data_IF_387494289470
#
_entry.id   IF_387494289470
#
_cell.length_a   1.000
_cell.length_b   1.000
_cell.length_c   1.000
_cell.angle_alpha   90.00
_cell.angle_beta   90.00
_cell.angle_gamma   90.00
#
_symmetry.space_group_name_H-M   'P 1'
#
loop_
_entity.id
_entity.type
_entity.pdbx_description
1 polymer ?
#
# COMPACT_ATOMS: atom_id res chain seq x y z
N UNK A 1 6.75 22.17 2.63
CA UNK A 1 6.52 22.15 4.01
C UNK A 1 5.06 21.66 4.26
N UNK A 2 4.18 21.94 2.81
CA UNK A 2 2.89 21.27 3.41
C UNK A 2 2.42 20.30 3.20
N UNK A 3 3.33 19.09 2.76
CA UNK A 3 3.26 17.55 3.14
C UNK A 3 3.10 17.56 4.30
N UNK A 4 4.09 17.58 4.78
CA UNK A 4 4.75 17.37 6.34
C UNK A 4 3.17 17.82 7.52
N UNK A 5 3.03 19.39 7.37
CA UNK A 5 2.54 19.80 7.92
C UNK A 5 0.21 19.24 7.66
N UNK A 6 0.35 18.94 6.61
CA UNK A 6 -1.03 18.11 5.97
C UNK A 6 -1.02 16.49 6.97
N UNK A 7 0.02 15.82 6.78
CA UNK A 7 0.33 14.33 7.89
C UNK A 7 0.61 14.97 9.13
N UNK A 8 0.89 15.58 9.45
CA UNK A 8 0.85 15.98 11.04
C UNK A 8 -0.20 16.07 11.96
N UNK A 9 -1.28 17.26 11.08
CA UNK A 9 -2.28 17.23 11.71
C UNK A 9 -3.38 16.00 11.22
N UNK A 10 -3.61 15.21 10.41
CA UNK A 10 -3.95 13.94 10.80
C UNK A 10 -3.44 13.01 11.67
N UNK A 11 -2.69 12.94 12.18
CA UNK A 11 -1.88 11.80 12.80
C UNK A 11 -2.42 12.76 14.12
N UNK A 12 -2.25 14.00 14.54
CA UNK A 12 -2.46 14.31 15.65
C UNK A 12 -4.38 14.35 15.90
N UNK A 13 -4.98 14.78 14.53
CA UNK A 13 -6.60 14.45 14.88
C UNK A 13 -6.93 12.20 14.74
N UNK A 14 -5.94 11.63 14.54
CA UNK A 14 -6.46 10.48 14.57
C UNK A 14 -6.01 10.35 16.45
N UNK A 15 -5.13 10.84 16.82
CA UNK A 15 -4.48 10.76 18.52
C UNK A 15 -5.82 11.25 18.80
N UNK A 16 -6.81 12.49 18.51
CA UNK A 16 -7.02 13.20 19.50
C UNK A 16 -8.61 12.57 19.34
N UNK A 17 -8.78 11.37 18.60
CA UNK A 17 -9.84 10.36 18.23
C UNK A 17 -9.53 9.41 18.84
N UNK A 18 -8.85 8.67 19.57
CA UNK A 18 -8.34 7.64 20.23
C UNK A 18 -8.42 6.92 18.83
N UNK A 19 -8.06 6.98 17.73
CA UNK A 19 -7.77 5.92 16.30
C UNK A 19 -6.24 5.65 16.50
N UNK A 20 -5.68 4.55 17.08
CA UNK A 20 -5.09 3.53 17.34
C UNK A 20 -3.43 3.40 15.88
N UNK A 21 -4.38 3.65 14.82
CA UNK A 21 -3.80 3.18 13.39
C UNK A 21 -3.67 4.44 12.44
N UNK A 22 -2.70 4.95 12.15
CA UNK A 22 -2.68 5.77 11.10
C UNK A 22 -1.91 5.11 9.69
N UNK A 23 -2.68 5.07 8.74
CA UNK A 23 -2.44 4.08 7.37
C UNK A 23 -2.05 5.51 6.04
N UNK A 24 -0.62 5.31 5.92
CA UNK A 24 0.02 6.04 5.06
C UNK A 24 -0.21 5.27 3.53
N UNK A 25 -1.00 4.61 3.27
CA UNK A 25 -1.26 3.22 2.35
C UNK A 25 -0.29 3.12 1.28
N UNK A 26 -0.56 2.56 0.16
CA UNK A 26 0.58 1.63 -0.71
C UNK A 26 1.82 2.65 -0.74
N UNK A 27 2.70 1.23 -1.34
CA UNK A 27 3.91 1.64 -1.49
C UNK A 27 4.14 0.40 -3.10
N UNK A 28 4.75 0.66 -3.35
CA UNK A 28 5.22 -0.34 -4.66
C UNK A 28 5.48 -1.89 -4.29
N UNK A 29 6.49 -1.57 -3.05
CA UNK A 29 6.90 -3.16 -2.80
C UNK A 29 8.67 -3.26 -2.90
N UNK A 30 8.65 -2.24 -4.40
CA UNK A 30 10.32 -2.41 -4.47
C UNK A 30 10.85 -1.37 -3.67
N UNK A 31 12.08 -1.96 -2.52
CA UNK A 31 12.55 -1.19 -1.62
C UNK A 31 14.23 -0.87 -2.35
N UNK A 32 14.57 -1.42 -3.65
CA UNK A 32 15.13 -0.67 -4.45
C UNK A 32 15.30 0.68 -4.39
N UNK A 33 16.83 1.29 -4.47
CA UNK A 33 17.41 3.07 -4.49
C UNK A 33 16.70 3.07 -6.02
N UNK A 34 16.13 2.49 -6.67
CA UNK A 34 15.68 2.54 -8.30
C UNK A 34 14.12 2.67 -7.92
N UNK A 35 13.79 2.31 -6.90
CA UNK A 35 12.12 2.32 -7.50
C UNK A 35 11.29 3.76 -7.43
N UNK A 36 10.02 3.55 -7.88
CA UNK A 36 9.68 4.73 -8.85
C UNK A 36 9.59 5.48 -7.68
N UNK A 37 8.42 5.20 -6.71
CA UNK A 37 7.87 5.09 -5.02
C UNK A 37 9.31 5.90 -4.18
N UNK A 38 10.32 5.24 -4.68
CA UNK A 38 11.44 5.41 -3.34
C UNK A 38 11.30 6.80 -2.54
N UNK A 39 11.26 8.25 -2.94
CA UNK A 39 11.26 9.40 -2.13
C UNK A 39 9.80 9.36 -1.53
N UNK A 40 8.77 8.77 -1.59
CA UNK A 40 7.51 8.36 -1.02
C UNK A 40 7.54 7.46 -0.12
N UNK A 41 8.90 6.32 -0.40
CA UNK A 41 9.09 5.74 0.75
C UNK A 41 9.72 6.42 1.65
N UNK A 42 11.24 6.99 1.75
CA UNK A 42 11.42 7.34 2.41
C UNK A 42 11.19 8.76 3.15
N UNK A 43 9.62 9.77 2.70
CA UNK A 43 8.94 10.37 3.24
C UNK A 43 7.94 10.24 4.19
N UNK A 44 7.54 8.53 4.04
CA UNK A 44 6.62 7.77 4.69
C UNK A 44 7.32 6.94 6.31
N UNK A 45 8.93 6.47 5.34
CA UNK A 45 9.70 6.19 7.01
C UNK A 45 10.26 7.41 8.14
N UNK A 46 10.07 8.65 7.33
CA UNK A 46 10.44 9.78 8.38
C UNK A 46 9.56 10.02 9.13
N UNK A 47 7.76 9.36 9.18
CA UNK A 47 7.14 9.55 10.51
C UNK A 47 7.24 8.18 10.63
N UNK A 48 8.52 7.51 11.21
CA UNK A 48 8.40 6.13 11.78
C UNK A 48 7.51 5.26 11.60
N UNK A 49 7.01 4.96 10.07
CA UNK A 49 6.12 4.30 9.32
C UNK A 49 6.16 2.56 9.05
N UNK A 50 5.68 1.83 9.84
CA UNK A 50 6.22 0.12 9.23
C UNK A 50 5.37 0.35 8.42
N UNK A 51 6.05 -0.92 7.28
CA UNK A 51 5.40 -1.38 6.33
C UNK A 51 4.81 -3.02 7.09
N UNK A 52 3.15 -2.73 6.38
CA UNK A 52 2.71 -4.03 6.29
C UNK A 52 2.03 -4.35 5.13
N UNK A 53 3.06 -6.01 4.54
CA UNK A 53 2.46 -6.51 3.64
C UNK A 53 1.24 -7.40 3.62
N UNK A 54 0.30 -7.51 3.20
CA UNK A 54 -1.19 -7.94 3.49
C UNK A 54 -1.19 -9.41 2.88
N UNK A 55 -1.53 -10.49 2.71
CA UNK A 55 -1.63 -11.72 2.01
C UNK A 55 -2.24 -11.91 0.50
N UNK A 56 -2.50 -10.58 0.00
CA UNK A 56 -2.58 -10.74 -1.20
C UNK A 56 -4.35 -11.22 -1.95
N UNK A 57 -4.52 -11.27 -3.14
CA UNK A 57 -5.63 -11.97 -3.64
C UNK A 57 -5.68 -13.18 -2.88
N UNK A 58 -6.89 -13.88 -3.21
CA UNK A 58 -7.49 -15.14 -3.42
C UNK A 58 -8.44 -15.70 -4.33
N UNK A 59 -8.07 -16.51 -5.45
CA UNK A 59 -8.78 -16.54 -6.60
C UNK A 59 -9.59 -18.19 -6.21
N UNK A 60 -11.13 -18.08 -6.47
CA UNK A 60 -11.90 -19.67 -6.19
C UNK A 60 -12.46 -19.62 -7.72
N UNK A 61 -11.87 -20.39 -8.45
CA UNK A 61 -12.22 -20.77 -9.72
C UNK A 61 -13.87 -21.60 -10.16
N UNK A 62 -14.88 -20.99 -9.86
CA UNK A 62 -16.10 -21.76 -10.00
C UNK A 62 -16.37 -22.74 -10.93
N UNK A 63 -15.91 -22.47 -12.21
CA UNK A 63 -16.05 -23.48 -13.54
C UNK A 63 -14.17 -23.32 -13.98
N UNK A 64 -13.27 -24.34 -13.45
CA UNK A 64 -11.71 -24.37 -13.67
C UNK A 64 -11.56 -24.58 -15.29
N UNK A 65 -12.16 -25.10 -16.16
CA UNK A 65 -11.55 -25.25 -17.28
C UNK A 65 -12.21 -23.80 -17.90
N UNK A 66 -12.92 -22.97 -17.77
CA UNK A 66 -12.85 -21.68 -18.75
C UNK A 66 -12.37 -20.56 -17.75
N UNK A 67 -12.36 -20.90 -16.90
CA UNK A 67 -11.38 -19.98 -16.22
C UNK A 67 -9.78 -19.98 -16.25
N UNK A 68 -9.54 -21.79 -16.86
CA UNK A 68 -7.74 -21.72 -17.51
C UNK A 68 -7.95 -20.84 -18.52
N UNK A 69 -8.70 -21.18 -19.28
CA UNK A 69 -9.28 -20.55 -20.64
C UNK A 69 -9.14 -18.83 -20.98
N UNK A 70 -9.58 -18.27 -19.93
CA UNK A 70 -9.77 -16.94 -19.69
C UNK A 70 -8.34 -16.45 -19.25
N UNK A 71 -7.67 -17.05 -18.42
CA UNK A 71 -6.20 -16.72 -17.79
C UNK A 71 -5.37 -17.04 -19.12
N UNK A 72 -5.74 -17.63 -19.98
CA UNK A 72 -4.57 -18.50 -21.14
C UNK A 72 -4.68 -16.86 -21.78
N UNK A 73 -5.99 -16.75 -22.00
CA UNK A 73 -6.49 -15.46 -23.33
C UNK A 73 -5.42 -13.82 -22.78
N UNK A 74 -6.25 -13.82 -21.50
CA UNK A 74 -5.40 -12.46 -21.08
C UNK A 74 -3.80 -12.73 -20.53
N UNK A 75 -3.14 -14.02 -20.78
CA UNK A 75 -1.35 -13.64 -20.45
C UNK A 75 -1.19 -13.10 -22.08
N UNK A 76 -1.67 -12.33 -22.53
CA UNK A 76 -0.47 -11.55 -23.87
C UNK A 76 -0.82 -9.55 -23.22
#
# INVERSE_FOLDING_TARGET
MGAYALQWEMIKFAKKHQIDKYNFYGITGDFSNSAEDYGVQQFKKGFDAHVEEYIGDFIKPCKPLLFKLFTLKNKI
#
